data_IF_276711771076
#
_entry.id   IF_276711771076
#
_cell.length_a   1.000
_cell.length_b   1.000
_cell.length_c   1.000
_cell.angle_alpha   90.00
_cell.angle_beta   90.00
_cell.angle_gamma   90.00
#
_symmetry.space_group_name_H-M   'P 1'
#
loop_
_entity.id
_entity.type
_entity.pdbx_description
1 polymer ?
#
# COMPACT_ATOMS: atom_id res chain seq x y z
N UNK A 1 -2.62 -21.17 6.07
CA UNK A 1 -1.83 -21.33 5.39
C UNK A 1 -0.90 -20.38 5.67
N UNK A 2 0.43 -20.23 5.31
CA UNK A 2 1.71 -19.26 5.49
C UNK A 2 1.45 -19.44 3.67
N UNK A 3 1.78 -17.92 3.44
CA UNK A 3 2.79 -17.80 2.21
C UNK A 3 4.31 -17.09 2.22
N UNK A 4 5.34 -17.59 1.76
CA UNK A 4 6.64 -16.57 1.46
C UNK A 4 6.42 -15.51 0.81
N UNK A 5 5.46 -15.76 -0.09
CA UNK A 5 5.67 -14.04 -1.14
C UNK A 5 3.75 -13.86 -1.49
N UNK A 6 3.59 -12.62 -2.34
CA UNK A 6 2.20 -12.63 -2.83
C UNK A 6 2.28 -13.38 -3.99
N UNK A 7 3.42 -13.65 -4.67
CA UNK A 7 2.98 -14.61 -5.78
C UNK A 7 2.76 -15.95 -5.82
N UNK A 8 2.98 -16.65 -4.44
CA UNK A 8 2.26 -17.93 -4.16
C UNK A 8 1.48 -18.12 -4.12
N UNK A 9 0.74 -16.98 -3.36
CA UNK A 9 -0.66 -16.65 -2.53
C UNK A 9 -1.65 -16.48 -3.97
N UNK A 10 -1.00 -15.96 -4.73
CA UNK A 10 -2.19 -15.47 -6.36
C UNK A 10 -1.86 -16.84 -7.11
N UNK A 11 -0.68 -17.75 -7.12
CA UNK A 11 -1.39 -18.94 -7.73
C UNK A 11 -2.38 -19.81 -7.14
N UNK A 12 -2.02 -19.98 -6.12
CA UNK A 12 -2.85 -20.33 -4.87
C UNK A 12 -4.36 -20.22 -5.03
N UNK A 13 -4.70 -19.24 -5.27
CA UNK A 13 -5.88 -18.47 -5.07
C UNK A 13 -6.68 -19.17 -6.63
N UNK A 14 -5.89 -18.46 -7.46
CA UNK A 14 -6.22 -18.71 -8.83
C UNK A 14 -6.70 -20.12 -8.90
N UNK A 15 -5.79 -20.90 -8.46
CA UNK A 15 -6.02 -22.64 -8.47
C UNK A 15 -7.47 -22.99 -7.70
N UNK A 16 -7.79 -22.08 -7.07
CA UNK A 16 -9.11 -22.48 -6.13
C UNK A 16 -8.52 -23.46 -4.81
N UNK A 17 -7.27 -23.30 -4.45
CA UNK A 17 -6.62 -23.35 -3.46
C UNK A 17 -7.18 -22.78 -1.64
N UNK A 18 -6.64 -21.63 -2.36
CA UNK A 18 -7.34 -20.06 -1.12
C UNK A 18 -8.22 -19.36 -2.23
N UNK A 19 -9.38 -19.18 -1.35
CA UNK A 19 -10.51 -18.74 -1.49
C UNK A 19 -10.54 -17.37 -1.56
N UNK A 20 -9.90 -16.83 -1.13
CA UNK A 20 -9.45 -15.30 -0.95
C UNK A 20 -8.27 -15.14 -0.48
N UNK A 21 -7.78 -13.74 -1.02
CA UNK A 21 -6.34 -12.75 -0.70
C UNK A 21 -6.57 -11.18 -0.57
N UNK A 22 -5.86 -10.59 0.32
CA UNK A 22 -5.67 -9.47 0.54
C UNK A 22 -3.98 -9.12 0.30
N UNK A 23 -4.17 -8.15 -0.91
CA UNK A 23 -2.94 -8.03 -1.91
C UNK A 23 -3.37 -6.38 -2.57
N UNK A 24 -2.17 -5.85 -2.78
CA UNK A 24 -2.46 -4.55 -3.49
C UNK A 24 -3.16 -4.36 -4.82
N UNK A 25 -4.42 -3.49 -4.90
CA UNK A 25 -4.98 -3.28 -6.16
C UNK A 25 -4.02 -3.77 -7.52
N UNK A 26 -2.78 -2.54 -7.61
CA UNK A 26 -2.03 -3.00 -8.99
C UNK A 26 -1.54 -4.01 -9.06
N UNK A 27 -1.09 -5.49 -7.73
CA UNK A 27 -0.90 -6.97 -8.47
C UNK A 27 -1.88 -7.45 -9.03
N UNK A 28 -2.76 -7.42 -8.60
CA UNK A 28 -3.97 -7.85 -8.84
C UNK A 28 -4.52 -7.44 -10.04
N UNK A 29 -4.85 -6.49 -10.45
CA UNK A 29 -5.46 -5.81 -12.01
C UNK A 29 -5.24 -6.51 -12.90
N UNK A 30 -4.41 -7.32 -13.40
CA UNK A 30 -3.93 -7.96 -14.63
C UNK A 30 -4.71 -9.09 -14.55
N UNK A 31 -4.96 -9.64 -13.20
CA UNK A 31 -5.25 -11.16 -12.94
C UNK A 31 -6.72 -10.96 -13.13
N UNK A 32 -7.29 -9.45 -12.57
CA UNK A 32 -8.71 -9.29 -12.37
C UNK A 32 -9.03 -8.75 -14.01
N UNK A 33 -8.65 -7.99 -14.66
CA UNK A 33 -8.91 -7.96 -16.44
C UNK A 33 -8.91 -9.28 -17.22
N UNK A 34 -7.92 -10.13 -17.23
CA UNK A 34 -8.18 -11.37 -17.88
C UNK A 34 -9.10 -12.44 -16.74
N UNK A 35 -9.66 -11.83 -16.43
CA UNK A 35 -10.98 -12.71 -15.35
C UNK A 35 -10.08 -14.04 -14.54
N UNK A 36 -9.04 -14.43 -14.72
CA UNK A 36 -8.47 -15.20 -13.48
C UNK A 36 -8.80 -15.03 -11.92
N UNK A 37 -9.17 -13.50 -11.79
CA UNK A 37 -9.16 -13.29 -10.15
C UNK A 37 -10.30 -12.15 -10.52
N UNK A 38 -11.09 -12.19 -9.26
CA UNK A 38 -12.43 -11.02 -9.00
C UNK A 38 -11.77 -10.28 -7.66
N UNK A 39 -11.47 -8.95 -8.13
CA UNK A 39 -11.37 -7.92 -7.23
C UNK A 39 -12.82 -7.43 -6.91
N UNK A 40 -12.85 -7.68 -5.07
CA UNK A 40 -14.25 -7.80 -5.25
C UNK A 40 -14.21 -6.25 -4.30
N UNK A 41 -13.42 -5.63 -3.54
CA UNK A 41 -13.35 -4.43 -2.74
C UNK A 41 -12.11 -3.79 -2.95
N UNK A 42 -11.84 -2.56 -2.88
CA UNK A 42 -10.42 -1.83 -2.09
C UNK A 42 -10.78 -1.05 -0.88
N UNK A 43 -9.92 -0.74 -0.10
CA UNK A 43 -9.63 -0.38 0.84
C UNK A 43 -8.96 0.56 1.30
N UNK A 44 -9.18 1.63 0.27
CA UNK A 44 -8.54 3.41 0.32
C UNK A 44 -9.62 4.20 0.48
N UNK A 45 -9.50 4.65 0.82
CA UNK A 45 -10.63 5.84 1.42
C UNK A 45 -11.48 6.11 -0.09
N UNK A 46 -11.27 6.34 -0.87
CA UNK A 46 -12.35 6.30 -2.33
C UNK A 46 -11.44 5.47 -2.90
N UNK A 47 -12.11 5.08 -4.62
CA UNK A 47 -12.11 4.39 -5.84
C UNK A 47 -10.88 4.82 -6.30
N UNK A 48 -9.80 4.00 -6.32
CA UNK A 48 -8.43 3.84 -7.00
C UNK A 48 -8.78 4.17 -8.25
N UNK A 49 -7.59 5.10 -9.09
CA UNK A 49 -7.78 5.64 -10.34
C UNK A 49 -7.68 3.97 -11.34
N UNK A 50 -6.91 3.33 -10.44
CA UNK A 50 -6.48 2.21 -11.57
C UNK A 50 -7.62 1.16 -11.72
N UNK A 51 -8.52 1.10 -10.68
CA UNK A 51 -9.99 0.57 -10.91
C UNK A 51 -11.12 1.31 -10.15
N UNK A 52 -11.51 2.03 -11.21
CA UNK A 52 -12.64 3.13 -10.89
C UNK A 52 -14.27 2.40 -10.96
N UNK A 53 -14.50 1.09 -11.25
CA UNK A 53 -15.66 0.48 -11.48
C UNK A 53 -15.27 -0.44 -9.95
N UNK A 54 -14.52 -0.72 -9.55
CA UNK A 54 -14.25 -1.62 -8.02
C UNK A 54 -14.50 -0.49 -6.83
N UNK A 55 -15.44 -1.43 -6.15
CA UNK A 55 -16.39 -0.32 -4.68
C UNK A 55 -15.10 -0.15 -3.78
N UNK A 56 -15.03 0.59 -2.84
CA UNK A 56 -14.28 0.52 -1.76
C UNK A 56 -15.06 -0.29 -0.61
N UNK A 57 -14.78 -0.59 0.35
CA UNK A 57 -15.13 -1.33 1.66
C UNK A 57 -16.16 -0.39 2.38
N UNK A 58 -15.69 0.83 2.20
CA UNK A 58 -17.05 1.85 2.83
C UNK A 58 -18.32 1.67 2.00
N UNK A 59 -17.68 1.80 0.54
CA UNK A 59 -18.94 1.76 -0.13
C UNK A 59 -19.84 0.34 -0.11
N UNK A 60 -19.25 -0.52 -0.03
CA UNK A 60 -19.57 -1.74 0.43
C UNK A 60 -20.08 -2.29 1.81
N UNK A 61 -20.20 -0.96 3.10
CA UNK A 61 -20.95 -1.03 4.38
C UNK A 61 -19.34 -1.51 5.12
N UNK A 62 -18.82 -2.05 4.89
CA UNK A 62 -17.36 -1.74 5.56
C UNK A 62 -16.67 -0.31 6.28
N UNK A 63 -16.90 -0.28 7.48
CA UNK A 63 -16.15 0.89 7.76
C UNK A 63 -14.40 0.55 8.04
N UNK A 64 -13.57 0.31 6.62
CA UNK A 64 -12.27 -0.72 6.66
C UNK A 64 -11.41 0.15 5.88
N UNK A 65 -10.21 1.41 6.00
CA UNK A 65 -9.38 1.47 5.25
C UNK A 65 -8.11 0.98 6.03
N UNK A 66 -7.43 0.37 4.99
CA UNK A 66 -6.18 -0.42 5.04
C UNK A 66 -5.61 -0.14 3.96
N UNK A 67 -4.30 -0.19 3.87
CA UNK A 67 -3.06 0.11 2.80
C UNK A 67 -2.06 -0.15 2.89
N UNK A 68 -0.97 0.03 2.06
CA UNK A 68 0.49 -0.25 2.17
C UNK A 68 1.35 0.76 1.93
N UNK A 69 2.34 1.32 2.68
CA UNK A 69 3.14 2.68 2.41
C UNK A 69 4.98 1.93 2.12
N UNK A 70 5.52 3.03 1.20
CA UNK A 70 6.64 2.78 0.63
C UNK A 70 7.47 3.92 1.50
N UNK A 71 8.32 3.83 1.99
CA UNK A 71 9.42 5.03 2.66
C UNK A 71 10.89 4.65 2.67
N UNK A 72 11.31 5.62 1.79
CA UNK A 72 12.73 6.19 2.07
C UNK A 72 12.88 6.21 3.90
N UNK A 73 14.19 5.58 4.16
CA UNK A 73 14.51 5.70 5.45
C UNK A 73 15.66 5.17 5.45
N UNK A 74 16.75 6.19 6.92
CA UNK A 74 18.16 6.12 7.23
C UNK A 74 17.94 5.80 8.40
N UNK A 75 19.02 5.49 8.96
CA UNK A 75 19.76 4.77 10.02
C UNK A 75 19.72 6.04 11.27
N UNK A 76 18.88 5.37 11.98
CA UNK A 76 18.72 6.68 13.77
C UNK A 76 20.50 7.37 13.66
N UNK A 77 20.47 8.18 13.85
CA UNK A 77 21.04 9.16 14.09
C UNK A 77 21.90 9.60 13.29
N UNK A 78 21.58 9.28 11.76
CA UNK A 78 21.71 9.95 10.32
C UNK A 78 21.38 11.35 10.43
N UNK A 79 22.61 12.62 10.67
CA UNK A 79 22.86 13.79 10.08
C UNK A 79 21.45 14.53 9.49
N UNK A 80 20.74 15.79 9.86
CA UNK A 80 20.06 16.21 8.63
C UNK A 80 20.71 16.64 8.22
N UNK A 81 21.47 17.08 7.83
CA UNK A 81 22.73 17.98 6.57
C UNK A 81 22.79 16.66 5.62
N UNK A 82 22.44 15.66 6.09
CA UNK A 82 22.03 14.58 5.09
C UNK A 82 21.02 13.87 4.70
N UNK A 83 20.07 13.66 5.76
CA UNK A 83 18.71 13.34 5.65
C UNK A 83 18.11 14.68 4.65
N UNK A 84 18.19 15.26 4.65
CA UNK A 84 17.62 16.89 3.99
C UNK A 84 17.81 17.18 2.69
N UNK A 85 18.63 16.98 2.13
CA UNK A 85 19.16 17.62 0.54
C UNK A 85 18.60 15.44 0.16
N UNK A 86 18.81 14.09 0.40
CA UNK A 86 17.74 13.58 -0.11
C UNK A 86 16.70 13.94 -0.25
N UNK A 87 15.61 14.28 1.15
CA UNK A 87 14.56 14.28 0.82
C UNK A 87 13.78 15.25 -0.21
N UNK A 88 14.77 16.37 -0.13
CA UNK A 88 14.56 17.51 -1.04
C UNK A 88 14.71 16.72 -3.14
N UNK A 89 15.47 15.81 -2.42
CA UNK A 89 15.85 14.74 -4.09
C UNK A 89 14.74 14.21 -4.45
N UNK A 90 14.35 13.22 -3.45
CA UNK A 90 13.45 12.79 -3.76
C UNK A 90 11.83 13.52 -3.89
N UNK A 91 11.48 14.28 -3.23
CA UNK A 91 10.52 15.11 -3.79
C UNK A 91 10.26 15.28 -4.77
N UNK A 92 11.09 16.06 -5.27
CA UNK A 92 11.54 16.18 -6.64
C UNK A 92 11.47 15.43 -7.79
N UNK A 93 12.15 14.30 -7.31
CA UNK A 93 11.65 12.91 -8.56
C UNK A 93 10.20 12.86 -8.53
N UNK A 94 9.57 12.23 -7.44
CA UNK A 94 7.84 12.11 -7.46
C UNK A 94 7.22 12.95 -7.75
N UNK A 95 7.63 14.38 -8.48
CA UNK A 95 7.04 15.65 -9.14
C UNK A 95 6.92 15.22 -10.25
N UNK A 96 7.94 14.49 -10.81
CA UNK A 96 7.97 14.24 -12.11
C UNK A 96 6.30 13.71 -12.98
N UNK A 97 6.15 13.95 -14.00
CA UNK A 97 5.45 13.26 -15.30
C UNK A 97 5.65 11.92 -15.10
N UNK A 98 6.79 11.30 -15.33
CA UNK A 98 6.79 9.95 -15.68
C UNK A 98 7.19 9.31 -15.00
N UNK A 99 7.50 9.92 -13.62
CA UNK A 99 7.16 8.95 -12.16
C UNK A 99 6.15 8.44 -12.00
N UNK A 100 5.06 9.51 -12.41
CA UNK A 100 3.76 9.71 -11.35
C UNK A 100 2.80 8.73 -12.35
N UNK A 101 3.41 9.25 -13.78
CA UNK A 101 2.47 7.95 -14.61
C UNK A 101 2.89 6.51 -14.51
N UNK A 102 4.50 6.47 -14.18
CA UNK A 102 4.74 5.08 -13.97
C UNK A 102 3.92 4.64 -12.13
N UNK A 103 3.97 5.21 -11.03
CA UNK A 103 3.71 5.22 -10.09
C UNK A 103 1.84 5.00 -9.98
N UNK A 104 0.98 5.61 -11.15
CA UNK A 104 -0.25 5.23 -11.36
C UNK A 104 -0.14 4.09 -11.88
N UNK A 105 0.52 3.63 -13.03
CA UNK A 105 0.42 2.20 -13.35
C UNK A 105 0.91 1.13 -12.29
N UNK A 106 1.37 1.11 -11.54
CA UNK A 106 1.34 0.23 -10.17
C UNK A 106 0.18 0.38 -8.93
N UNK A 107 -0.89 1.19 -8.88
CA UNK A 107 -1.78 1.37 -8.39
C UNK A 107 -1.04 2.27 -6.84
N UNK A 108 0.34 3.07 -6.98
CA UNK A 108 0.91 3.90 -5.81
C UNK A 108 0.50 5.14 -6.34
N UNK A 109 -0.09 6.06 -5.11
CA UNK A 109 -0.60 7.50 -4.96
C UNK A 109 0.68 8.28 -4.30
N UNK A 110 1.77 8.93 -4.60
CA UNK A 110 2.52 9.45 -4.20
C UNK A 110 2.03 10.28 -3.12
N UNK A 111 2.83 10.58 -1.78
CA UNK A 111 2.67 11.60 -0.76
C UNK A 111 2.69 12.97 -1.21
N UNK A 112 1.93 13.68 -1.92
CA UNK A 112 2.51 15.14 -1.88
C UNK A 112 3.17 15.94 -0.93
N UNK A 113 4.54 16.71 -1.07
CA UNK A 113 5.10 17.13 -0.42
C UNK A 113 5.30 16.82 1.00
N UNK A 114 5.75 15.24 0.90
CA UNK A 114 5.87 14.70 2.28
C UNK A 114 7.64 15.21 2.91
N UNK A 115 7.32 16.07 3.66
CA UNK A 115 8.81 16.08 4.37
C UNK A 115 9.33 15.02 5.43
N UNK A 116 10.48 15.04 5.90
CA UNK A 116 10.96 14.08 7.21
C UNK A 116 9.93 13.43 8.26
N UNK A 117 9.51 14.80 8.75
CA UNK A 117 8.80 15.08 10.10
C UNK A 117 7.62 14.55 10.14
N UNK A 118 7.11 14.31 8.57
CA UNK A 118 5.84 14.34 7.91
C UNK A 118 5.46 12.85 8.02
N UNK A 119 6.79 12.33 7.15
CA UNK A 119 6.94 10.62 7.17
C UNK A 119 7.00 10.38 8.11
N UNK A 120 7.62 10.65 9.35
CA UNK A 120 7.99 10.08 10.25
C UNK A 120 7.02 10.16 11.23
N UNK A 121 5.59 11.31 11.31
CA UNK A 121 4.43 11.84 11.89
C UNK A 121 3.39 9.96 11.48
N UNK A 122 4.04 10.29 10.28
CA UNK A 122 2.85 9.09 9.33
C UNK A 122 3.10 7.70 9.68
N UNK A 123 4.43 7.33 9.87
CA UNK A 123 5.08 6.10 10.48
C UNK A 123 4.78 5.75 11.97
N UNK A 124 4.56 6.49 12.66
CA UNK A 124 4.55 6.58 13.89
C UNK A 124 2.88 6.56 14.28
N UNK A 125 1.67 7.06 13.89
CA UNK A 125 0.94 6.83 13.41
C UNK A 125 0.16 5.32 13.13
N UNK A 126 0.72 4.95 11.93
CA UNK A 126 0.43 3.67 11.61
C UNK A 126 0.80 2.72 12.64
N UNK A 127 2.58 2.88 13.24
CA UNK A 127 2.99 1.66 13.91
C UNK A 127 1.50 1.80 15.21
N UNK A 128 1.63 2.82 15.38
CA UNK A 128 0.55 2.88 17.02
C UNK A 128 -0.87 2.20 16.87
N UNK A 129 -1.46 2.42 15.49
CA UNK A 129 -2.89 2.21 15.01
C UNK A 129 -2.27 0.53 14.87
N UNK A 130 -1.67 -0.14 13.75
CA UNK A 130 -1.48 -1.24 14.15
C UNK A 130 -1.56 -2.25 14.91
N UNK A 131 -0.32 -1.71 16.08
CA UNK A 131 -0.03 -2.06 17.21
C UNK A 131 -1.11 -2.32 18.05
N UNK A 132 -2.05 -2.10 18.46
CA UNK A 132 -3.44 -2.09 18.99
C UNK A 132 -4.29 -3.18 18.42
N UNK A 133 -4.24 -3.13 17.15
CA UNK A 133 -5.20 -4.35 16.36
C UNK A 133 -4.16 -5.53 16.34
N UNK A 134 -2.80 -5.69 16.58
CA UNK A 134 -1.93 -6.74 16.82
C UNK A 134 -2.33 -7.81 18.08
N UNK A 135 -2.05 -6.52 18.55
CA UNK A 135 -2.38 -6.79 20.81
C UNK A 135 -4.24 -7.69 20.74
N UNK A 136 -4.49 -6.80 20.41
CA UNK A 136 -6.07 -6.92 20.32
C UNK A 136 -6.23 -8.56 19.92
N UNK A 137 -5.81 -8.60 19.23
CA UNK A 137 -5.87 -10.24 18.16
C UNK A 137 -5.02 -11.17 18.93
N UNK A 138 -3.83 -11.14 19.66
CA UNK A 138 -3.36 -12.08 20.44
C UNK A 138 -2.02 -12.40 19.19
N UNK A 139 -1.89 -11.75 18.50
CA UNK A 139 -0.93 -12.38 17.51
C UNK A 139 0.46 -11.81 17.77
N UNK A 140 0.93 -12.66 17.81
CA UNK A 140 2.55 -12.96 18.28
C UNK A 140 3.35 -12.75 17.10
N UNK A 141 4.09 -11.55 17.23
CA UNK A 141 5.33 -10.96 16.13
C UNK A 141 6.30 -11.58 16.41
#
# INVERSE_FOLDING_TARGET
MLFRSSAGAITDTIAGNVQYIIETTGTLMQHHKSGRLRIITCFAEGREKIAPDIPTAREAGLDIIAGTSNALAAPLGTPREVIEPIARAASRVMERPAVLERLATLGIQPFANSSPAQAQAYVAGEVARWSAVVKKLGIAL
#
